data_IF_411891170692
#
_entry.id   IF_411891170692
#
_cell.length_a   1.000
_cell.length_b   1.000
_cell.length_c   1.000
_cell.angle_alpha   90.00
_cell.angle_beta   90.00
_cell.angle_gamma   90.00
#
_symmetry.space_group_name_H-M   'P 1'
#
loop_
_entity.id
_entity.type
_entity.pdbx_description
1 polymer ?
#
# COMPACT_ATOMS: atom_id res chain seq x y z
N UNK A 1 -54.55 53.53 -12.28
CA UNK A 1 -55.45 52.78 -10.62
C UNK A 1 -56.14 51.85 -11.19
N UNK A 2 -55.94 50.10 -9.61
CA UNK A 2 -56.60 49.18 -10.46
C UNK A 2 -56.03 48.34 -11.11
N UNK A 3 -55.17 47.62 -11.40
CA UNK A 3 -54.81 46.24 -10.68
C UNK A 3 -56.35 45.03 -11.18
N UNK A 4 -55.31 44.00 -12.33
CA UNK A 4 -56.12 43.02 -11.87
C UNK A 4 -54.42 41.94 -13.04
N UNK A 5 -53.72 41.31 -12.11
CA UNK A 5 -52.79 40.63 -12.85
C UNK A 5 -53.22 38.81 -11.81
N UNK A 6 -53.58 38.14 -13.24
CA UNK A 6 -53.98 36.80 -12.92
C UNK A 6 -52.72 36.04 -12.43
N UNK A 7 -52.40 35.53 -11.11
CA UNK A 7 -50.96 34.72 -10.52
C UNK A 7 -51.70 33.07 -10.81
N UNK A 8 -51.04 32.36 -11.91
CA UNK A 8 -51.14 30.95 -12.00
C UNK A 8 -50.18 30.54 -10.54
N UNK A 9 -50.57 30.29 -9.65
CA UNK A 9 -49.85 29.37 -8.75
C UNK A 9 -50.14 27.59 -8.92
N UNK A 10 -48.78 27.61 -9.91
CA UNK A 10 -48.49 26.18 -10.46
C UNK A 10 -47.70 25.61 -9.07
N UNK A 11 -48.43 25.20 -7.95
CA UNK A 11 -47.64 24.25 -7.37
C UNK A 11 -47.26 22.83 -7.83
N UNK A 12 -45.74 22.84 -8.34
CA UNK A 12 -45.51 21.88 -8.33
C UNK A 12 -44.74 20.77 -7.46
N UNK A 13 -45.57 19.66 -6.59
CA UNK A 13 -45.64 19.22 -5.97
C UNK A 13 -44.39 18.18 -6.29
N UNK A 14 -43.34 18.17 -5.64
CA UNK A 14 -41.83 17.10 -5.82
C UNK A 14 -42.37 16.31 -5.16
N UNK A 15 -43.26 15.36 -5.61
CA UNK A 15 -43.33 13.73 -5.12
C UNK A 15 -42.33 13.20 -5.10
N UNK A 16 -41.35 13.22 -3.49
CA UNK A 16 -40.10 12.26 -4.03
C UNK A 16 -40.70 10.74 -3.82
N UNK A 17 -40.35 10.09 -4.78
CA UNK A 17 -40.62 8.78 -5.28
C UNK A 17 -40.21 7.96 -4.11
N UNK A 18 -40.66 7.36 -2.75
CA UNK A 18 -40.31 5.74 -2.11
C UNK A 18 -40.75 5.00 -2.33
N UNK A 19 -39.71 4.00 -3.22
CA UNK A 19 -39.93 2.55 -3.32
C UNK A 19 -41.16 1.98 -2.80
N UNK A 20 -42.02 1.34 -3.62
CA UNK A 20 -43.02 0.82 -2.57
C UNK A 20 -42.60 -0.61 -2.42
N UNK A 21 -43.59 -0.82 -1.09
CA UNK A 21 -43.35 -2.25 -0.21
C UNK A 21 -42.55 -3.15 -0.93
N UNK A 22 -43.35 -3.67 -2.47
CA UNK A 22 -42.41 -4.71 -3.28
C UNK A 22 -41.03 -4.64 -3.93
N UNK A 23 -41.08 -3.01 -4.14
CA UNK A 23 -39.84 -2.98 -4.43
C UNK A 23 -38.84 -2.99 -3.48
N UNK A 24 -38.98 -2.25 -2.58
CA UNK A 24 -38.16 -2.47 -1.82
C UNK A 24 -37.61 -4.31 -0.90
N UNK A 25 -38.55 -4.89 -1.11
CA UNK A 25 -38.53 -6.29 -0.91
C UNK A 25 -37.74 -7.59 -1.76
N UNK A 26 -38.20 -6.86 -3.04
CA UNK A 26 -37.20 -7.28 -4.20
C UNK A 26 -35.74 -7.09 -4.38
N UNK A 27 -35.64 -5.82 -3.82
CA UNK A 27 -33.98 -5.14 -4.18
C UNK A 27 -33.65 -5.88 -2.69
N UNK A 28 -34.17 -6.35 -1.14
CA UNK A 28 -33.89 -7.32 -0.88
C UNK A 28 -33.17 -8.35 -0.41
N UNK A 29 -34.16 -9.13 -1.52
CA UNK A 29 -34.13 -10.67 -1.98
C UNK A 29 -32.91 -10.93 -2.62
N UNK A 30 -32.67 -9.35 -3.99
CA UNK A 30 -31.87 -9.76 -4.40
C UNK A 30 -30.10 -9.10 -4.18
N UNK A 31 -30.67 -8.58 -3.31
CA UNK A 31 -28.79 -9.01 -2.16
C UNK A 31 -28.41 -10.19 -1.43
N UNK A 32 -29.90 -10.94 -0.93
CA UNK A 32 -29.33 -12.46 -1.06
C UNK A 32 -28.99 -13.00 -1.91
N UNK A 33 -29.84 -12.69 -2.59
CA UNK A 33 -29.11 -13.92 -3.68
C UNK A 33 -27.70 -13.80 -4.21
N UNK A 34 -27.08 -12.26 -4.36
CA UNK A 34 -25.80 -12.12 -4.80
C UNK A 34 -24.90 -12.32 -3.27
N UNK A 35 -25.21 -12.44 -2.19
CA UNK A 35 -24.55 -13.08 -1.29
C UNK A 35 -24.46 -14.34 -1.16
N UNK A 36 -25.40 -15.03 -1.44
CA UNK A 36 -25.57 -16.84 -1.13
C UNK A 36 -24.45 -17.30 -2.47
N UNK A 37 -24.44 -16.30 -4.17
CA UNK A 37 -23.74 -17.05 -5.36
C UNK A 37 -21.85 -16.49 -4.23
N UNK A 38 -21.92 -15.29 -4.00
CA UNK A 38 -20.76 -15.09 -3.08
C UNK A 38 -19.82 -16.12 -2.31
N UNK A 39 -20.70 -16.69 -1.65
CA UNK A 39 -20.35 -18.19 -0.20
C UNK A 39 -20.28 -19.00 -1.29
N UNK A 40 -21.30 -19.39 -2.49
CA UNK A 40 -20.86 -20.39 -3.10
C UNK A 40 -20.05 -20.87 -3.28
N UNK A 41 -19.02 -18.89 -4.20
CA UNK A 41 -18.14 -19.32 -5.41
C UNK A 41 -16.94 -19.19 -4.31
N UNK A 42 -16.92 -19.43 -3.05
CA UNK A 42 -15.91 -19.04 -2.24
C UNK A 42 -15.39 -17.63 -2.16
N UNK A 43 -15.95 -16.69 -2.37
CA UNK A 43 -15.49 -15.22 -2.50
C UNK A 43 -15.63 -14.86 -1.26
N UNK A 44 -16.28 -15.21 -0.39
CA UNK A 44 -16.89 -14.69 1.06
C UNK A 44 -16.88 -15.78 1.96
N UNK A 45 -15.98 -16.15 2.69
CA UNK A 45 -16.61 -17.65 3.74
C UNK A 45 -17.56 -17.03 4.82
N UNK A 46 -18.28 -16.32 4.53
CA UNK A 46 -19.58 -15.68 5.55
C UNK A 46 -20.11 -14.14 4.48
N UNK A 47 -21.42 -14.24 4.47
CA UNK A 47 -21.85 -12.54 4.06
C UNK A 47 -23.24 -12.75 4.70
N UNK A 48 -23.33 -11.45 5.51
CA UNK A 48 -24.16 -11.00 6.15
C UNK A 48 -25.37 -9.76 5.78
N UNK A 49 -26.91 -10.28 5.79
CA UNK A 49 -27.31 -9.14 5.57
C UNK A 49 -27.33 -7.72 6.23
N UNK A 50 -28.14 -7.30 5.72
CA UNK A 50 -28.23 -6.03 6.68
C UNK A 50 -28.61 -6.05 8.15
N UNK A 51 -28.08 -5.17 9.26
CA UNK A 51 -29.36 -5.67 10.08
C UNK A 51 -30.93 -5.21 10.12
N UNK A 52 -31.65 -6.17 10.42
CA UNK A 52 -33.40 -6.00 10.39
C UNK A 52 -33.83 -6.14 11.68
N UNK A 53 -34.98 -5.79 12.14
CA UNK A 53 -36.11 -6.21 12.75
C UNK A 53 -36.25 -7.22 12.33
N UNK A 54 -36.96 -7.69 13.56
CA UNK A 54 -37.23 -9.26 13.60
C UNK A 54 -38.42 -9.32 12.55
N UNK A 55 -39.08 -8.53 12.27
CA UNK A 55 -40.61 -8.65 11.98
C UNK A 55 -40.06 -8.71 10.36
N UNK A 56 -39.17 -7.54 10.08
CA UNK A 56 -38.88 -7.98 8.03
C UNK A 56 -37.73 -9.09 8.16
N UNK A 57 -37.18 -9.77 8.81
CA UNK A 57 -36.43 -10.91 8.53
C UNK A 57 -37.75 -12.29 8.65
N UNK A 58 -39.02 -12.23 9.58
CA UNK A 58 -40.11 -13.17 9.24
C UNK A 58 -40.27 -13.10 7.92
N UNK A 59 -40.36 -11.55 6.85
CA UNK A 59 -41.01 -11.44 5.88
C UNK A 59 -40.14 -12.44 5.18
N UNK A 60 -39.03 -12.59 5.02
CA UNK A 60 -37.48 -13.15 4.14
C UNK A 60 -37.22 -14.01 4.34
N UNK A 61 -37.25 -14.59 5.30
CA UNK A 61 -36.66 -15.80 5.85
C UNK A 61 -36.92 -17.08 4.51
N UNK A 62 -38.45 -17.57 4.84
CA UNK A 62 -38.52 -18.81 3.82
C UNK A 62 -37.61 -18.10 2.57
N UNK A 63 -37.71 -17.61 2.17
CA UNK A 63 -36.89 -17.03 0.61
C UNK A 63 -35.79 -17.15 0.88
N UNK A 64 -34.83 -16.49 2.11
CA UNK A 64 -33.71 -16.63 2.37
C UNK A 64 -33.26 -18.11 2.63
N UNK A 65 -33.59 -19.07 2.83
CA UNK A 65 -33.67 -20.43 2.91
C UNK A 65 -33.81 -21.53 1.65
N UNK A 66 -34.86 -20.66 0.42
CA UNK A 66 -34.32 -21.18 -0.40
C UNK A 66 -33.98 -20.88 -1.37
N UNK A 67 -32.77 -19.55 -1.19
CA UNK A 67 -32.42 -18.87 -1.95
C UNK A 67 -30.71 -19.82 -1.59
N UNK A 68 -30.62 -20.00 0.00
CA UNK A 68 -29.54 -20.66 0.65
C UNK A 68 -29.33 -22.31 -0.40
N UNK A 69 -30.71 -22.93 -0.28
CA UNK A 69 -30.50 -24.17 -0.94
C UNK A 69 -30.56 -24.44 -2.28
N UNK A 70 -30.87 -23.53 -2.89
CA UNK A 70 -30.61 -23.18 -4.49
C UNK A 70 -29.23 -23.16 -5.19
N UNK A 71 -28.06 -22.40 -4.03
CA UNK A 71 -26.86 -22.04 -3.92
C UNK A 71 -25.94 -23.32 -3.37
N UNK A 72 -26.88 -24.77 -2.61
CA UNK A 72 -26.08 -25.14 -1.82
C UNK A 72 -25.08 -24.49 -1.23
N UNK A 73 -25.57 -23.18 0.06
CA UNK A 73 -25.13 -23.22 0.66
C UNK A 73 -25.78 -22.89 1.69
N UNK A 74 -25.71 -22.67 3.53
CA UNK A 74 -26.51 -22.44 4.26
C UNK A 74 -26.89 -20.66 4.41
N UNK A 75 -27.95 -21.09 5.36
CA UNK A 75 -28.46 -19.29 6.02
C UNK A 75 -28.70 -19.91 7.53
N UNK A 76 -27.87 -19.14 8.37
CA UNK A 76 -27.90 -18.74 9.78
C UNK A 76 -28.97 -17.39 10.03
N UNK A 77 -29.72 -17.55 11.25
CA UNK A 77 -31.04 -16.23 11.67
C UNK A 77 -29.96 -16.31 12.82
N UNK A 78 -28.95 -14.95 13.12
CA UNK A 78 -27.98 -14.18 13.89
C UNK A 78 -28.86 -13.42 14.55
N UNK A 79 -29.04 -13.89 15.76
CA UNK A 79 -29.91 -12.73 16.96
C UNK A 79 -28.92 -11.73 17.65
N UNK A 80 -27.62 -12.26 17.69
CA UNK A 80 -27.01 -11.36 18.58
C UNK A 80 -25.33 -11.29 18.16
N UNK A 81 -25.13 -10.14 16.99
CA UNK A 81 -24.20 -10.45 16.15
C UNK A 81 -23.38 -10.25 16.90
N UNK A 82 -21.84 -10.63 16.67
CA UNK A 82 -20.50 -10.53 17.47
C UNK A 82 -20.41 -8.80 16.95
N UNK A 83 -20.28 -8.44 17.95
CA UNK A 83 -19.55 -6.78 18.70
C UNK A 83 -18.15 -7.23 18.18
N UNK A 84 -17.25 -6.54 17.55
CA UNK A 84 -15.92 -6.11 17.53
C UNK A 84 -15.47 -4.75 17.76
N UNK A 85 -14.39 -4.54 17.67
CA UNK A 85 -14.13 -3.18 16.67
C UNK A 85 -14.13 -2.39 15.52
N UNK A 86 -14.28 -3.49 14.55
CA UNK A 86 -14.50 -3.65 13.27
C UNK A 86 -15.75 -2.50 12.79
N UNK A 87 -17.21 -2.66 13.34
CA UNK A 87 -18.09 -1.89 13.43
C UNK A 87 -18.46 -1.24 14.86
N UNK A 88 -19.42 -0.47 14.77
CA UNK A 88 -20.21 0.39 15.63
C UNK A 88 -20.74 -0.22 16.68
N UNK A 89 -20.64 -0.22 18.25
CA UNK A 89 -21.52 -1.69 19.01
C UNK A 89 -22.89 -1.65 18.71
N UNK A 90 -23.15 -0.14 18.44
CA UNK A 90 -24.93 -0.88 18.46
C UNK A 90 -25.27 -1.03 16.46
N UNK A 91 -24.39 -1.53 15.72
CA UNK A 91 -25.12 -0.91 14.46
C UNK A 91 -26.27 -2.39 14.53
N UNK A 92 -26.50 -3.60 15.30
CA UNK A 92 -27.42 -4.35 15.31
C UNK A 92 -27.90 -4.87 16.97
N UNK A 93 -27.96 -3.27 17.25
CA UNK A 93 -28.61 -3.82 18.82
C UNK A 93 -30.13 -3.94 18.47
N UNK A 94 -30.78 -5.13 18.99
CA UNK A 94 -32.29 -5.05 18.84
C UNK A 94 -32.91 -5.83 16.98
N UNK A 95 -31.66 -5.97 16.46
CA UNK A 95 -31.54 -6.23 15.31
C UNK A 95 -30.95 -7.95 14.69
N UNK A 96 -31.86 -8.51 13.94
CA UNK A 96 -31.32 -9.54 13.33
C UNK A 96 -30.41 -9.63 12.17
N UNK A 97 -29.57 -10.72 11.78
CA UNK A 97 -28.95 -10.86 10.74
C UNK A 97 -29.11 -11.83 10.17
N UNK A 98 -29.22 -12.03 8.76
CA UNK A 98 -28.98 -13.28 8.05
C UNK A 98 -27.64 -14.15 7.70
N UNK A 99 -27.34 -14.44 7.99
CA UNK A 99 -25.77 -15.01 7.32
C UNK A 99 -25.81 -16.27 6.37
N UNK A 100 -25.30 -16.45 5.11
CA UNK A 100 -24.92 -17.18 4.38
C UNK A 100 -23.74 -17.61 4.42
N UNK A 101 -23.28 -18.58 4.54
CA UNK A 101 -22.30 -19.66 4.88
C UNK A 101 -22.20 -21.28 4.66
N UNK A 102 -20.78 -21.67 4.27
CA UNK A 102 -20.54 -22.75 4.31
C UNK A 102 -20.15 -23.50 5.86
N UNK A 103 -20.36 -24.49 6.10
CA UNK A 103 -20.57 -24.89 7.50
C UNK A 103 -19.40 -24.56 8.31
N UNK A 104 -18.42 -25.03 7.76
CA UNK A 104 -16.96 -24.74 8.24
C UNK A 104 -17.03 -22.84 8.79
N UNK A 105 -17.03 -22.43 7.88
CA UNK A 105 -16.68 -20.89 8.25
C UNK A 105 -17.96 -19.89 9.41
N UNK A 106 -18.87 -21.27 9.43
CA UNK A 106 -19.41 -20.78 10.44
C UNK A 106 -19.55 -21.25 11.76
N UNK A 107 -19.62 -22.23 11.87
CA UNK A 107 -18.12 -22.95 13.26
C UNK A 107 -17.07 -21.59 13.44
N UNK A 108 -16.16 -20.91 12.32
CA UNK A 108 -14.94 -19.89 12.74
C UNK A 108 -15.63 -19.05 13.20
N UNK A 109 -17.30 -18.58 12.84
CA UNK A 109 -18.05 -17.04 13.44
C UNK A 109 -18.43 -17.71 14.65
N UNK A 110 -18.74 -18.80 14.79
CA UNK A 110 -19.40 -19.31 16.49
C UNK A 110 -17.83 -19.64 17.59
N UNK A 111 -16.74 -19.69 16.93
CA UNK A 111 -15.62 -19.53 17.86
C UNK A 111 -15.54 -18.17 17.99
N UNK A 112 -15.45 -17.19 17.15
CA UNK A 112 -14.95 -15.79 17.38
C UNK A 112 -15.99 -15.66 18.38
N UNK A 113 -17.49 -15.73 18.22
CA UNK A 113 -17.97 -15.28 19.08
C UNK A 113 -17.85 -15.60 20.64
N UNK A 114 -17.79 -16.83 20.96
CA UNK A 114 -16.99 -17.41 21.91
C UNK A 114 -15.71 -17.24 22.69
N UNK A 115 -14.42 -16.36 21.58
CA UNK A 115 -13.72 -15.67 22.23
C UNK A 115 -14.16 -14.60 22.70
N UNK A 116 -14.82 -13.73 21.92
CA UNK A 116 -15.39 -12.16 21.95
C UNK A 116 -16.16 -11.93 23.74
N UNK A 117 -16.58 -13.42 23.61
CA UNK A 117 -17.65 -13.48 24.89
C UNK A 117 -16.67 -13.86 26.29
N UNK A 118 -15.56 -14.63 25.72
CA UNK A 118 -14.59 -14.82 26.73
C UNK A 118 -13.81 -13.63 27.42
N UNK A 119 -13.93 -12.35 26.87
CA UNK A 119 -13.26 -11.04 27.08
C UNK A 119 -12.27 -11.01 26.17
N UNK A 120 -12.01 -11.14 24.89
CA UNK A 120 -11.08 -11.09 24.26
C UNK A 120 -11.50 -10.20 22.96
N UNK A 121 -11.38 -9.41 22.88
CA UNK A 121 -11.95 -8.51 21.91
C UNK A 121 -11.43 -7.06 20.92
N UNK A 122 -10.25 -7.08 20.69
CA UNK A 122 -9.01 -6.51 20.64
C UNK A 122 -9.31 -6.27 18.90
N UNK A 123 -8.23 -5.48 18.04
CA UNK A 123 -7.12 -5.61 16.99
C UNK A 123 -7.79 -7.02 16.44
N UNK A 124 -7.42 -8.22 16.63
CA UNK A 124 -6.93 -9.16 16.19
C UNK A 124 -8.56 -10.37 16.15
N UNK A 125 -8.97 -9.73 17.05
CA UNK A 125 -10.94 -10.25 16.29
C UNK A 125 -11.39 -10.19 15.84
N UNK A 126 -11.16 -8.27 15.20
CA UNK A 126 -11.66 -7.51 14.61
C UNK A 126 -11.05 -7.77 13.54
N UNK A 127 -10.01 -7.88 13.12
CA UNK A 127 -9.26 -8.67 12.23
C UNK A 127 -9.61 -9.91 11.31
N UNK A 128 -9.91 -10.63 12.44
CA UNK A 128 -10.17 -12.17 12.33
C UNK A 128 -11.67 -12.16 11.76
N UNK A 129 -12.62 -11.53 12.38
CA UNK A 129 -14.01 -11.15 11.77
C UNK A 129 -14.21 -10.11 10.41
N UNK A 130 -13.19 -9.59 9.72
CA UNK A 130 -12.94 -9.47 8.56
C UNK A 130 -12.54 -10.26 7.39
N UNK A 131 -11.67 -11.06 8.08
CA UNK A 131 -11.29 -12.45 7.45
C UNK A 131 -12.51 -12.92 6.41
N UNK A 132 -13.23 -13.14 7.91
CA UNK A 132 -14.61 -13.88 7.63
C UNK A 132 -15.38 -13.75 6.73
N UNK A 133 -15.47 -12.08 6.56
CA UNK A 133 -16.48 -10.85 5.56
C UNK A 133 -15.63 -11.01 4.17
N UNK A 134 -14.45 -11.17 4.13
CA UNK A 134 -13.52 -11.53 3.01
C UNK A 134 -12.69 -10.23 2.72
N UNK A 135 -13.04 -9.27 3.68
CA UNK A 135 -12.12 -8.32 3.18
C UNK A 135 -10.63 -8.29 3.09
N UNK A 136 -10.02 -7.35 2.70
CA UNK A 136 -8.73 -7.19 2.44
C UNK A 136 -7.79 -6.42 3.50
N UNK A 137 -6.95 -6.49 3.84
CA UNK A 137 -6.21 -6.22 4.67
C UNK A 137 -6.23 -4.39 5.21
N UNK A 138 -6.17 -3.74 4.09
CA UNK A 138 -6.55 -2.51 3.95
C UNK A 138 -7.79 -1.49 3.93
N UNK A 139 -8.69 -3.02 3.55
CA UNK A 139 -10.58 -2.14 4.46
C UNK A 139 -10.60 -2.55 5.67
N UNK A 140 -9.81 -3.78 6.14
CA UNK A 140 -10.17 -3.90 7.33
C UNK A 140 -9.46 -2.57 8.32
N UNK A 141 -8.47 -2.42 7.80
CA UNK A 141 -7.79 -1.02 8.75
C UNK A 141 -8.68 0.25 8.43
N UNK A 142 -9.15 0.73 7.31
CA UNK A 142 -10.15 0.98 7.08
C UNK A 142 -11.31 1.47 8.41
N UNK A 143 -12.16 0.50 8.00
CA UNK A 143 -12.87 0.15 9.31
C UNK A 143 -12.25 -0.13 10.59
N UNK A 144 -11.28 -0.10 11.18
CA UNK A 144 -10.28 0.04 12.49
C UNK A 144 -10.30 1.20 12.55
N UNK A 145 -9.75 2.04 11.65
CA UNK A 145 -9.07 3.96 11.72
C UNK A 145 -10.79 4.57 12.28
N UNK A 146 -12.02 3.61 11.39
CA UNK A 146 -13.17 4.42 11.79
C UNK A 146 -13.75 4.71 12.87
N UNK A 147 -13.54 3.47 13.74
CA UNK A 147 -14.44 2.95 14.67
C UNK A 147 -13.57 2.59 16.06
N UNK A 148 -12.40 3.16 16.01
CA UNK A 148 -11.19 2.93 17.12
C UNK A 148 -10.00 3.93 16.83
N UNK A 149 -9.24 4.17 18.03
CA UNK A 149 -7.39 5.07 17.41
C UNK A 149 -6.84 4.20 16.37
N UNK A 150 -6.93 3.11 16.16
CA UNK A 150 -6.14 2.51 15.51
C UNK A 150 -5.87 3.29 14.02
N UNK A 151 -4.59 3.89 13.56
CA UNK A 151 -3.88 4.21 12.64
C UNK A 151 -2.68 3.32 11.77
N UNK A 152 -2.48 4.27 10.53
CA UNK A 152 -1.36 3.56 9.82
C UNK A 152 -0.52 4.70 8.93
N UNK A 153 0.22 4.16 8.46
CA UNK A 153 1.63 5.82 7.67
C UNK A 153 0.69 6.41 7.05
N UNK A 154 -0.13 5.95 5.83
CA UNK A 154 -0.87 7.10 4.95
C UNK A 154 -1.59 7.81 5.59
N UNK A 155 -2.36 7.16 7.16
CA UNK A 155 -3.11 8.14 8.06
C UNK A 155 -2.45 9.71 8.10
N UNK A 156 -1.44 9.80 8.38
CA UNK A 156 -0.33 10.86 8.25
C UNK A 156 0.24 11.66 7.53
N UNK A 157 -0.12 11.96 6.22
CA UNK A 157 0.10 12.37 5.02
C UNK A 157 1.58 11.59 4.30
N UNK A 158 1.82 10.49 4.04
CA UNK A 158 2.84 9.67 3.72
C UNK A 158 2.67 10.26 2.07
N UNK A 159 3.65 10.88 1.25
CA UNK A 159 4.15 11.87 0.62
C UNK A 159 4.95 10.83 -0.68
N UNK A 160 5.62 10.33 0.03
CA UNK A 160 6.68 9.27 -0.78
C UNK A 160 7.61 8.24 -0.29
N UNK A 161 8.57 7.89 -0.73
CA UNK A 161 9.53 7.52 0.14
C UNK A 161 11.19 7.67 -0.61
N UNK A 162 11.95 6.88 0.22
CA UNK A 162 13.29 7.59 -0.21
C UNK A 162 13.99 6.20 0.24
N UNK A 163 15.13 5.72 -0.90
CA UNK A 163 15.94 4.51 -0.28
C UNK A 163 17.61 5.27 0.02
N UNK A 164 18.18 4.47 1.19
CA UNK A 164 19.22 5.46 0.99
C UNK A 164 20.39 4.15 0.80
N UNK A 165 21.44 4.53 0.26
CA UNK A 165 22.58 3.39 -0.32
C UNK A 165 23.78 4.51 -0.16
N UNK A 166 24.87 4.01 0.33
CA UNK A 166 26.08 3.82 1.51
C UNK A 166 27.48 3.58 0.08
N UNK A 167 28.36 4.63 0.04
CA UNK A 167 29.32 4.46 -0.81
C UNK A 167 30.19 4.79 0.39
N UNK A 168 32.01 3.86 -0.50
CA UNK A 168 32.94 4.08 -0.20
C UNK A 168 33.34 5.89 -0.99
N UNK A 169 32.81 5.44 -1.98
CA UNK A 169 33.13 6.84 -3.32
C UNK A 169 32.15 7.80 -3.54
N UNK A 170 31.25 8.45 -2.60
CA UNK A 170 30.02 9.20 -2.64
C UNK A 170 30.49 10.07 -4.12
N UNK A 171 31.60 10.49 -4.35
CA UNK A 171 31.69 11.59 -5.69
C UNK A 171 31.58 10.50 -7.30
N UNK A 172 32.10 9.66 -7.14
CA UNK A 172 31.79 8.47 -8.15
C UNK A 172 30.66 8.36 -8.14
N UNK A 173 29.88 7.75 -7.03
CA UNK A 173 28.29 7.74 -6.95
C UNK A 173 27.09 8.91 -7.16
N UNK A 174 27.78 9.81 -7.50
CA UNK A 174 27.17 11.21 -7.58
C UNK A 174 27.56 11.40 -9.24
N UNK A 175 28.49 11.24 -10.02
CA UNK A 175 28.91 11.07 -11.05
C UNK A 175 27.61 9.90 -11.85
N UNK A 176 28.05 9.06 -11.54
CA UNK A 176 27.29 7.79 -11.95
C UNK A 176 25.57 7.93 -11.98
N UNK A 177 25.07 8.57 -10.66
CA UNK A 177 23.56 8.74 -10.69
C UNK A 177 23.08 10.18 -11.81
N UNK A 178 24.32 11.12 -11.34
CA UNK A 178 23.56 12.22 -12.10
C UNK A 178 23.76 12.48 -13.25
N UNK A 179 25.30 12.42 -13.71
CA UNK A 179 25.43 12.02 -15.29
C UNK A 179 24.97 11.21 -15.65
N UNK A 180 25.57 9.58 -15.54
CA UNK A 180 25.38 8.80 -16.16
C UNK A 180 23.73 8.32 -16.21
N UNK A 181 22.63 8.44 -15.52
CA UNK A 181 21.72 7.92 -15.81
C UNK A 181 21.15 9.19 -15.46
N UNK A 182 21.31 10.27 -15.44
CA UNK A 182 20.51 11.62 -15.71
C UNK A 182 19.39 12.03 -14.69
N UNK A 183 20.31 11.57 -13.44
CA UNK A 183 18.85 12.02 -12.17
C UNK A 183 19.25 13.18 -11.30
N UNK A 184 17.90 14.13 -11.57
CA UNK A 184 17.58 15.57 -11.04
C UNK A 184 18.26 15.29 -9.38
N UNK A 185 18.95 15.78 -9.35
CA UNK A 185 20.13 16.02 -7.94
C UNK A 185 18.52 17.12 -6.94
N UNK A 186 18.10 16.58 -6.53
CA UNK A 186 17.24 17.74 -5.28
C UNK A 186 17.44 18.22 -4.17
N UNK A 187 18.72 17.80 -3.92
CA UNK A 187 19.65 18.22 -2.16
C UNK A 187 20.68 17.52 -2.13
N UNK A 188 21.74 18.18 -2.11
CA UNK A 188 23.15 17.65 -1.53
C UNK A 188 24.13 18.52 -0.55
N UNK A 189 24.01 17.99 0.78
CA UNK A 189 24.37 18.16 2.07
C UNK A 189 25.64 18.19 2.42
N UNK A 190 26.63 17.89 1.61
CA UNK A 190 28.47 17.31 1.36
C UNK A 190 28.39 15.70 1.33
N UNK A 191 27.14 15.41 2.61
CA UNK A 191 27.74 14.19 3.23
C UNK A 191 27.26 13.05 2.64
N UNK A 192 25.60 13.87 2.12
CA UNK A 192 24.40 12.92 1.53
C UNK A 192 23.87 14.02 -0.01
N UNK A 193 23.70 13.07 -0.88
CA UNK A 193 22.93 13.65 -2.04
C UNK A 193 21.73 13.31 -2.47
N UNK A 194 20.78 13.75 -2.49
CA UNK A 194 19.39 13.20 -3.00
C UNK A 194 19.08 13.81 -4.54
N UNK A 195 18.43 12.38 -5.20
CA UNK A 195 18.18 12.20 -6.58
C UNK A 195 16.68 12.09 -6.69
N UNK A 196 16.28 12.58 -7.78
CA UNK A 196 15.34 12.04 -8.68
C UNK A 196 14.81 11.07 -9.20
N UNK A 197 14.43 9.86 -8.33
CA UNK A 197 14.12 8.52 -9.87
C UNK A 197 12.55 9.02 -10.47
N UNK A 198 11.47 9.44 -9.46
CA UNK A 198 10.50 10.11 -9.82
C UNK A 198 9.13 11.19 -8.82
N UNK A 199 8.68 12.00 -8.98
CA UNK A 199 8.19 12.95 -8.15
C UNK A 199 8.05 12.20 -6.66
N UNK A 200 7.89 10.95 -6.35
CA UNK A 200 7.54 10.25 -5.26
C UNK A 200 8.23 8.94 -4.96
N UNK A 201 9.54 9.32 -5.42
CA UNK A 201 10.29 7.85 -5.31
C UNK A 201 11.70 8.50 -5.78
N UNK A 202 12.41 8.50 -4.18
CA UNK A 202 14.08 9.40 -4.47
C UNK A 202 15.15 8.35 -4.00
N UNK A 203 15.93 8.89 -4.10
CA UNK A 203 17.31 7.92 -3.97
C UNK A 203 18.31 8.95 -3.15
N UNK A 204 19.25 8.51 -1.98
CA UNK A 204 19.97 9.57 -1.02
C UNK A 204 21.29 8.37 -1.35
N UNK A 205 22.02 8.96 -1.73
CA UNK A 205 23.58 8.27 -2.14
C UNK A 205 24.27 8.97 -0.61
N UNK A 206 24.63 8.17 0.60
CA UNK A 206 25.25 8.29 1.64
C UNK A 206 26.75 8.20 1.79
N UNK A 207 27.08 9.26 2.16
CA UNK A 207 28.78 8.68 2.25
C UNK A 207 28.87 7.65 3.54
N UNK A 208 29.23 6.48 3.44
CA UNK A 208 28.92 5.38 4.21
C UNK A 208 30.43 5.53 5.86
N UNK A 209 31.06 6.59 5.82
CA UNK A 209 32.25 7.01 6.85
C UNK A 209 31.23 7.49 7.74
N UNK A 210 30.08 8.66 7.15
CA UNK A 210 29.43 8.85 8.44
C UNK A 210 28.03 8.10 8.87
N UNK A 211 27.64 7.37 7.36
CA UNK A 211 26.54 6.98 7.52
C UNK A 211 26.31 5.73 8.13
N UNK A 212 24.83 5.17 8.72
CA UNK A 212 24.37 4.09 9.33
C UNK A 212 24.93 2.68 8.96
N UNK A 213 25.36 3.05 8.06
CA UNK A 213 25.66 1.25 7.39
C UNK A 213 27.29 1.68 6.54
N UNK A 214 27.96 0.53 6.64
CA UNK A 214 29.20 0.30 6.30
C UNK A 214 29.33 0.10 4.98
N UNK A 215 30.28 0.76 3.95
CA UNK A 215 29.87 0.37 2.53
C UNK A 215 30.25 -1.16 2.35
N UNK A 216 31.49 -2.12 3.16
CA UNK A 216 31.37 -3.52 3.12
C UNK A 216 30.11 -4.23 3.62
N UNK A 217 28.90 -3.96 3.90
CA UNK A 217 27.83 -4.50 4.23
C UNK A 217 26.98 -5.28 3.07
N UNK A 218 26.60 -6.39 3.41
CA UNK A 218 26.12 -7.07 2.15
C UNK A 218 24.53 -5.98 1.57
N UNK A 219 24.72 -5.21 0.48
CA UNK A 219 23.76 -4.84 -0.43
C UNK A 219 22.39 -5.71 -0.11
N UNK A 220 21.46 -5.87 0.81
CA UNK A 220 20.54 -6.35 0.37
C UNK A 220 19.10 -5.83 0.08
N UNK A 221 19.26 -4.73 -1.28
CA UNK A 221 18.33 -4.07 -1.52
C UNK A 221 18.53 -4.51 -3.54
N UNK A 222 17.72 -4.36 -4.00
CA UNK A 222 17.84 -3.94 -5.53
C UNK A 222 16.61 -2.68 -5.80
N UNK A 223 16.82 -2.23 -6.64
CA UNK A 223 15.95 -0.67 -6.88
C UNK A 223 15.27 -1.39 -8.81
N UNK A 224 14.37 -1.33 -8.38
CA UNK A 224 13.62 -1.17 -9.88
C UNK A 224 13.37 -0.17 -10.31
N UNK A 225 13.67 0.50 -11.89
CA UNK A 225 13.91 1.57 -12.31
C UNK A 225 12.69 1.42 -13.54
N UNK A 226 11.62 1.77 -13.45
CA UNK A 226 10.76 1.63 -13.95
C UNK A 226 10.41 2.24 -15.95
N UNK A 227 10.26 1.93 -16.49
CA UNK A 227 10.70 2.46 -18.63
C UNK A 227 9.98 1.82 -19.01
N UNK A 228 9.72 2.69 -20.51
CA UNK A 228 8.96 2.02 -21.26
C UNK A 228 9.90 1.78 -22.62
N UNK A 229 11.16 2.48 -21.89
CA UNK A 229 12.25 2.41 -22.84
C UNK A 229 13.33 1.20 -22.35
N UNK A 230 13.13 0.38 -22.50
CA UNK A 230 13.91 -0.96 -21.51
C UNK A 230 15.52 -0.97 -22.84
N UNK A 231 15.13 -1.72 -24.30
CA UNK A 231 15.77 -1.53 -25.27
C UNK A 231 16.78 -0.51 -25.31
N UNK A 232 16.73 0.53 -24.85
CA UNK A 232 17.54 1.87 -25.04
C UNK A 232 18.25 2.36 -24.18
N UNK A 233 17.94 1.94 -23.11
CA UNK A 233 18.37 1.83 -21.33
C UNK A 233 19.40 0.78 -21.39
N UNK A 234 19.67 -0.56 -22.11
CA UNK A 234 19.80 -1.14 -22.31
C UNK A 234 21.65 -1.17 -23.01
N UNK A 235 20.86 -0.57 -24.34
CA UNK A 235 22.39 -0.35 -25.55
C UNK A 235 22.77 0.77 -24.89
N UNK A 236 22.46 1.78 -24.23
CA UNK A 236 23.35 3.15 -23.43
C UNK A 236 24.10 2.36 -22.26
N UNK A 237 23.59 1.74 -21.28
CA UNK A 237 24.83 1.44 -20.52
C UNK A 237 25.76 0.57 -20.90
N UNK A 238 25.46 -0.67 -22.31
CA UNK A 238 26.73 -1.12 -22.60
C UNK A 238 27.54 -0.45 -23.26
N UNK A 239 27.18 0.72 -24.07
CA UNK A 239 28.14 1.97 -24.70
C UNK A 239 28.87 2.91 -23.52
N UNK A 240 28.29 2.63 -22.32
CA UNK A 240 29.02 3.41 -21.17
C UNK A 240 29.53 2.36 -20.35
N UNK A 241 29.70 1.09 -21.04
CA UNK A 241 30.71 0.05 -19.96
C UNK A 241 30.06 0.18 -18.70
N UNK A 242 28.92 0.17 -18.19
CA UNK A 242 28.19 -0.49 -16.92
C UNK A 242 28.32 -1.21 -16.99
N UNK A 243 28.65 -2.28 -15.93
CA UNK A 243 28.34 -3.65 -15.47
C UNK A 243 27.30 -4.15 -15.25
N UNK A 244 26.43 -5.11 -16.24
CA UNK A 244 25.44 -5.87 -16.34
C UNK A 244 25.58 -7.10 -15.95
N UNK A 245 24.83 -7.29 -14.95
CA UNK A 245 24.54 -8.84 -13.84
C UNK A 245 23.64 -9.66 -14.74
N UNK A 246 22.28 -9.67 -14.95
CA UNK A 246 21.43 -10.16 -16.19
C UNK A 246 21.35 -9.36 -16.93
N UNK A 247 21.16 -9.96 -18.09
CA UNK A 247 21.04 -9.27 -19.81
C UNK A 247 19.64 -9.20 -19.82
N UNK A 248 19.47 -8.33 -20.75
CA UNK A 248 17.82 -7.93 -21.53
C UNK A 248 17.60 -9.33 -22.58
N UNK A 249 16.65 -10.25 -22.01
CA UNK A 249 16.00 -11.44 -22.69
C UNK A 249 15.06 -11.18 -22.71
N UNK A 250 14.22 -10.28 -23.71
CA UNK A 250 12.82 -10.19 -23.53
C UNK A 250 11.88 -11.32 -23.65
N UNK A 251 10.94 -11.38 -23.37
CA UNK A 251 9.46 -13.04 -23.60
C UNK A 251 8.23 -12.05 -23.92
N UNK A 252 8.19 -12.90 -24.84
CA UNK A 252 6.62 -12.78 -25.16
C UNK A 252 5.14 -12.58 -23.98
N UNK A 253 5.79 -13.85 -23.05
CA UNK A 253 4.61 -14.14 -22.39
C UNK A 253 5.31 -13.71 -20.59
N UNK A 254 6.10 -13.27 -20.49
CA UNK A 254 6.66 -12.81 -18.98
C UNK A 254 5.52 -11.80 -18.42
N UNK A 255 5.97 -11.55 -17.11
CA UNK A 255 5.23 -10.96 -16.78
C UNK A 255 5.87 -9.20 -16.27
N UNK A 256 6.97 -9.62 -16.87
CA UNK A 256 7.87 -8.04 -17.02
C UNK A 256 8.99 -8.68 -17.76
N UNK A 257 9.28 -7.96 -18.46
CA UNK A 257 11.04 -8.06 -19.14
C UNK A 257 11.67 -6.67 -18.47
N UNK A 258 13.34 -6.91 -18.03
CA UNK A 258 14.10 -6.32 -17.66
C UNK A 258 15.82 -6.70 -17.77
N UNK A 259 16.45 -6.28 -17.62
CA UNK A 259 17.84 -6.28 -16.83
C UNK A 259 18.41 -5.84 -15.65
N UNK A 260 19.34 -6.11 -15.40
CA UNK A 260 19.97 -5.63 -14.15
C UNK A 260 21.55 -4.75 -14.53
N UNK A 261 21.17 -4.11 -13.75
CA UNK A 261 23.05 -3.33 -13.82
C UNK A 261 23.39 -3.14 -12.49
N UNK A 262 24.98 -2.93 -12.84
CA UNK A 262 25.23 -2.84 -10.73
C UNK A 262 26.01 -1.29 -10.87
N UNK A 263 25.67 -0.46 -9.76
CA UNK A 263 26.46 0.57 -9.89
C UNK A 263 27.55 0.32 -9.39
N UNK A 264 28.51 1.64 -9.06
CA UNK A 264 29.68 1.77 -8.63
C UNK A 264 30.28 1.16 -7.66
N UNK A 265 29.40 0.45 -6.87
CA UNK A 265 30.07 -0.21 -5.53
C UNK A 265 29.35 -1.48 -5.60
N UNK A 266 28.30 -2.08 -6.44
CA UNK A 266 27.87 -3.35 -6.21
C UNK A 266 26.06 -3.79 -6.23
N UNK A 267 25.21 -2.05 -5.65
CA UNK A 267 23.94 -2.23 -5.71
C UNK A 267 23.39 -3.00 -6.63
N UNK A 268 22.70 -3.22 -6.94
CA UNK A 268 21.62 -3.64 -8.22
C UNK A 268 20.42 -2.68 -8.50
N UNK A 269 20.47 -2.35 -9.84
CA UNK A 269 19.65 -1.54 -10.34
C UNK A 269 19.16 -2.32 -11.31
N UNK A 270 17.93 -2.72 -11.24
CA UNK A 270 16.94 -3.40 -12.24
C UNK A 270 16.23 -2.27 -13.14
N UNK A 271 16.11 -2.38 -14.45
CA UNK A 271 15.68 -2.19 -15.37
C UNK A 271 14.45 -2.86 -15.92
N UNK A 272 13.14 -2.37 -15.34
CA UNK A 272 12.03 -2.87 -15.93
C UNK A 272 11.02 -2.60 -16.40
N UNK A 273 10.34 -3.29 -17.22
CA UNK A 273 9.12 -2.83 -17.50
C UNK A 273 8.02 -3.66 -17.66
N UNK A 274 6.83 -3.70 -16.91
CA UNK A 274 5.64 -4.26 -16.23
C UNK A 274 4.89 -4.44 -17.70
N UNK A 275 4.48 -5.82 -17.82
CA UNK A 275 3.50 -5.85 -19.09
C UNK A 275 1.98 -6.90 -18.71
N UNK A 276 1.48 -6.51 -19.32
CA UNK A 276 -0.18 -6.99 -19.19
C UNK A 276 -0.11 -8.80 -19.02
N UNK A 277 -0.03 -9.34 -18.16
CA UNK A 277 -0.49 -10.34 -17.53
C UNK A 277 -1.33 -10.80 -16.27
N UNK A 278 -1.45 -11.78 -15.96
CA UNK A 278 -2.43 -12.14 -14.50
C UNK A 278 -1.72 -11.55 -13.41
N UNK A 279 -0.38 -11.58 -13.17
CA UNK A 279 0.30 -11.11 -12.14
C UNK A 279 -0.18 -9.43 -11.92
N UNK A 280 0.01 -9.06 -12.97
CA UNK A 280 -0.29 -7.52 -12.92
C UNK A 280 -1.42 -6.89 -13.40
N UNK A 281 -2.56 -7.64 -12.75
CA UNK A 281 -3.88 -7.44 -13.64
C UNK A 281 -4.24 -5.82 -12.78
N UNK A 282 -3.91 -6.07 -11.22
CA UNK A 282 -4.01 -4.85 -10.32
C UNK A 282 -2.79 -3.87 -10.55
N UNK A 283 -1.69 -3.94 -10.63
CA UNK A 283 -0.67 -3.42 -11.26
C UNK A 283 -0.78 -2.33 -12.38
N UNK A 284 -1.13 -2.82 -13.45
CA UNK A 284 -1.34 -2.00 -14.94
C UNK A 284 -2.52 -0.99 -14.93
N UNK A 285 -3.55 -0.89 -14.68
CA UNK A 285 -4.69 0.02 -14.60
C UNK A 285 -4.01 1.28 -13.79
N UNK A 286 -3.08 1.03 -12.53
CA UNK A 286 -2.75 1.90 -11.21
C UNK A 286 -1.51 2.51 -11.83
N UNK A 287 -0.45 1.78 -12.94
CA UNK A 287 0.87 2.22 -13.92
C UNK A 287 0.86 4.25 -14.33
N UNK A 288 1.50 4.74 -14.12
CA UNK A 288 1.44 5.81 -14.98
C UNK A 288 1.74 5.59 -16.90
N UNK A 289 0.92 6.15 -17.36
CA UNK A 289 0.38 5.90 -18.61
C UNK A 289 1.08 6.69 -20.13
N UNK A 290 1.58 7.86 -18.96
CA UNK A 290 2.62 8.90 -19.67
C UNK A 290 4.36 8.01 -19.63
N UNK A 291 4.99 9.13 -21.10
CA UNK A 291 6.70 8.40 -20.99
C UNK A 291 6.89 9.43 -19.80
N UNK A 292 7.59 8.66 -19.54
CA UNK A 292 8.82 9.19 -18.05
C UNK A 292 9.03 10.45 -18.24
N UNK A 293 9.35 10.99 -16.85
CA UNK A 293 10.04 12.09 -16.65
C UNK A 293 11.26 12.29 -15.48
N UNK A 294 12.37 12.11 -16.14
CA UNK A 294 12.97 12.85 -15.49
C UNK A 294 14.10 13.57 -16.53
N UNK A 295 14.74 15.19 -15.84
CA UNK A 295 15.64 15.72 -16.78
C UNK A 295 16.62 16.62 -15.71
N UNK A 296 18.15 16.36 -16.15
CA UNK A 296 18.75 17.41 -16.37
C UNK A 296 20.15 17.70 -16.94
N UNK A 297 19.94 16.62 -18.31
CA UNK A 297 21.38 16.72 -19.34
C UNK A 297 20.25 16.97 -20.35
N UNK A 298 21.36 16.81 -21.77
CA UNK A 298 21.01 17.34 -22.71
C UNK A 298 21.14 15.96 -23.66
N UNK A 299 21.23 14.90 -22.75
CA UNK A 299 21.99 13.26 -23.44
C UNK A 299 20.53 12.60 -23.58
N UNK A 300 19.95 12.97 -22.27
CA UNK A 300 18.81 12.16 -21.94
C UNK A 300 17.26 13.53 -22.09
N UNK A 301 16.14 12.78 -22.87
CA UNK A 301 15.35 13.69 -23.18
C UNK A 301 14.32 13.61 -21.85
N UNK A 302 13.57 14.52 -21.48
CA UNK A 302 12.91 15.19 -20.65
C UNK A 302 11.55 13.80 -20.39
N UNK A 303 11.79 13.07 -21.55
CA UNK A 303 10.81 11.78 -22.07
C UNK A 303 11.13 10.72 -21.52
N UNK A 304 12.36 10.12 -21.46
CA UNK A 304 13.08 9.15 -21.37
C UNK A 304 13.36 8.30 -19.64
N UNK A 305 13.02 8.89 -18.80
CA UNK A 305 13.19 8.71 -17.49
C UNK A 305 12.71 7.52 -16.81
N UNK A 306 12.56 7.63 -15.99
CA UNK A 306 11.99 6.42 -14.82
C UNK A 306 9.97 6.91 -14.20
N UNK A 307 9.13 6.01 -14.88
CA UNK A 307 7.91 6.26 -14.59
C UNK A 307 7.29 5.91 -12.76
N UNK A 308 7.79 5.10 -12.67
CA UNK A 308 7.90 4.55 -11.07
C UNK A 308 9.25 3.56 -10.64
N UNK A 309 9.04 3.51 -9.35
CA UNK A 309 10.24 2.56 -8.34
C UNK A 309 9.94 1.67 -7.61
N UNK A 310 10.06 0.40 -7.62
CA UNK A 310 10.49 -0.80 -6.63
C UNK A 310 11.63 -0.74 -6.03
N UNK A 311 11.52 -0.26 -4.51
CA UNK A 311 12.64 -1.06 -3.61
C UNK A 311 12.10 -2.63 -3.19
N UNK A 312 13.11 -3.27 -3.64
CA UNK A 312 13.42 -4.99 -2.92
C UNK A 312 13.82 -4.80 -2.21
N UNK A 313 13.11 -5.20 -0.60
CA UNK A 313 13.80 -6.14 0.60
C UNK A 313 13.56 -7.36 0.18
N UNK A 314 14.47 -7.77 1.73
CA UNK A 314 14.73 -9.08 1.36
C UNK A 314 14.63 -9.87 3.02
N UNK A 315 13.89 -10.69 2.75
CA UNK A 315 13.31 -11.07 4.07
C UNK A 315 13.22 -12.85 4.65
N UNK A 316 13.79 -13.17 5.42
CA UNK A 316 13.34 -14.82 6.08
C UNK A 316 12.57 -15.04 6.39
N UNK A 317 11.47 -14.18 7.12
CA UNK A 317 10.18 -14.33 7.22
C UNK A 317 8.86 -13.42 6.68
N UNK A 318 8.73 -14.08 5.66
CA UNK A 318 7.76 -13.20 4.40
C UNK A 318 6.47 -13.04 4.77
N UNK A 319 6.07 -13.95 5.98
CA UNK A 319 4.75 -13.76 6.01
C UNK A 319 4.48 -12.99 7.02
N UNK A 320 6.11 -12.61 8.42
CA UNK A 320 5.59 -11.51 9.55
C UNK A 320 5.96 -10.39 8.49
N UNK A 321 6.61 -10.12 7.50
CA UNK A 321 7.10 -9.05 6.75
C UNK A 321 5.81 -8.66 6.00
N UNK A 322 5.22 -9.64 5.56
CA UNK A 322 3.76 -9.33 4.84
C UNK A 322 2.86 -8.51 5.72
N UNK A 323 2.79 -9.20 7.08
CA UNK A 323 1.56 -8.74 8.12
C UNK A 323 1.71 -7.22 8.45
N UNK A 324 3.23 -7.04 8.95
CA UNK A 324 3.53 -5.88 9.11
C UNK A 324 3.43 -4.82 8.17
N UNK A 325 3.86 -4.78 6.80
CA UNK A 325 3.31 -3.87 5.65
C UNK A 325 1.97 -3.60 5.84
N UNK A 326 1.01 -4.54 5.49
CA UNK A 326 -0.18 -4.50 5.37
C UNK A 326 -0.72 -3.82 6.70
N UNK A 327 -0.58 -4.44 8.09
CA UNK A 327 -1.35 -4.38 9.24
C UNK A 327 -1.15 -3.27 9.59
N UNK A 328 0.14 -2.98 9.96
CA UNK A 328 1.01 -1.49 10.78
C UNK A 328 1.23 -0.82 10.00
N UNK A 329 2.20 -0.89 8.73
CA UNK A 329 2.56 0.35 7.96
C UNK A 329 1.19 0.72 7.17
N UNK A 330 0.11 -0.32 6.99
CA UNK A 330 -0.46 -0.09 6.00
C UNK A 330 -0.66 -0.04 4.46
N UNK A 331 0.30 -0.55 3.83
CA UNK A 331 0.71 -0.45 2.58
C UNK A 331 -0.78 -1.86 1.86
N UNK A 332 -0.99 -1.30 0.50
CA UNK A 332 -2.05 -2.28 -0.14
C UNK A 332 -1.07 -3.12 -1.15
N UNK A 333 -1.13 -4.48 -0.90
CA UNK A 333 -0.64 -5.28 -1.87
C UNK A 333 -1.35 -5.40 -3.00
N UNK A 334 -0.55 -5.39 -4.33
CA UNK A 334 -1.08 -5.22 -5.88
C UNK A 334 -0.29 -6.57 -6.73
N UNK A 335 0.96 -6.44 -6.60
CA UNK A 335 1.09 -7.86 -7.34
C UNK A 335 1.56 -9.20 -6.05
N UNK A 336 1.02 -10.21 -6.57
CA UNK A 336 1.36 -11.55 -4.91
C UNK A 336 2.04 -12.37 -6.48
N UNK A 337 3.31 -12.36 -6.44
CA UNK A 337 3.98 -14.55 -7.34
C UNK A 337 4.33 -14.83 -5.98
N UNK A 338 4.04 -15.15 -4.78
CA UNK A 338 3.98 -16.05 -3.69
C UNK A 338 5.55 -15.80 -2.74
N UNK A 339 6.64 -15.61 -3.63
CA UNK A 339 8.06 -15.46 -3.00
C UNK A 339 8.76 -13.95 -3.23
N UNK A 340 7.61 -13.27 -3.93
CA UNK A 340 8.10 -12.14 -4.66
C UNK A 340 6.20 -10.37 -4.04
N UNK A 341 6.71 -9.84 -3.71
CA UNK A 341 4.93 -9.44 -3.64
C UNK A 341 5.17 -7.68 -3.75
N UNK A 342 4.55 -6.91 -4.62
CA UNK A 342 4.53 -5.55 -4.70
C UNK A 342 3.28 -4.83 -3.82
N UNK A 343 3.98 -3.51 -3.19
CA UNK A 343 2.73 -3.29 -2.11
C UNK A 343 2.89 -1.29 -2.65
N UNK A 344 2.04 -0.72 -2.61
CA UNK A 344 1.76 0.78 -3.30
C UNK A 344 2.26 1.21 -2.00
N UNK A 345 3.33 2.17 -2.24
CA UNK A 345 3.66 3.10 -0.92
C UNK A 345 2.75 4.24 -1.48
N UNK A 346 2.91 5.18 -3.20
CA UNK A 346 2.25 6.19 -3.80
C UNK A 346 2.00 5.71 -5.45
N UNK A 347 1.79 6.98 -5.99
CA UNK A 347 1.32 6.42 -7.57
C UNK A 347 2.44 6.17 -7.85
N UNK A 348 3.96 6.77 -7.87
CA UNK A 348 4.90 6.20 -7.93
C UNK A 348 6.16 5.71 -7.58
N UNK A 349 5.73 5.25 -6.43
CA UNK A 349 6.66 4.47 -5.47
C UNK A 349 6.19 3.53 -4.57
N UNK A 350 7.03 2.36 -4.89
CA UNK A 350 6.34 0.89 -4.24
C UNK A 350 7.22 0.57 -3.33
N UNK A 351 6.83 -1.03 -2.68
CA UNK A 351 7.83 -1.68 -1.82
C UNK A 351 7.75 -2.67 -2.45
N UNK A 352 8.93 -3.29 -2.58
CA UNK A 352 8.94 -5.33 -2.82
C UNK A 352 9.33 -5.61 -1.68
N UNK A 353 8.84 -6.99 -1.33
CA UNK A 353 9.33 -8.09 -0.54
C UNK A 353 9.33 -9.17 -1.04
N UNK A 354 10.77 -9.48 -0.70
CA UNK A 354 11.29 -11.35 -1.54
C UNK A 354 11.90 -11.81 -0.91
N UNK A 355 11.34 -12.99 -0.72
CA UNK A 355 11.92 -14.46 0.01
C UNK A 355 13.62 -14.06 -0.14
N UNK A 356 13.91 -14.15 1.06
CA UNK A 356 16.05 -14.29 0.88
C UNK A 356 16.14 -15.71 0.07
N UNK A 357 15.44 -16.65 0.32
CA UNK A 357 15.80 -18.02 -0.44
C UNK A 357 16.18 -18.30 -1.82
N UNK A 358 15.17 -17.38 -2.25
CA UNK A 358 14.99 -16.99 -3.78
C UNK A 358 15.16 -15.54 -4.77
N UNK A 359 15.27 -14.66 -4.15
CA UNK A 359 15.88 -13.43 -4.43
C UNK A 359 17.11 -13.62 -5.09
N UNK A 360 17.45 -12.39 -5.40
CA UNK A 360 18.99 -12.00 -6.24
C UNK A 360 20.28 -11.55 -5.09
N UNK A 361 18.95 -11.93 -3.62
CA UNK A 361 20.09 -11.96 -2.28
C UNK A 361 19.77 -12.54 -1.51
N UNK A 362 20.42 -13.17 -0.87
CA UNK A 362 20.29 -13.36 0.40
C UNK A 362 19.95 -12.83 1.75
N UNK A 363 19.21 -13.61 3.11
CA UNK A 363 19.13 -12.74 4.28
C UNK A 363 20.40 -12.53 4.48
N UNK A 364 20.27 -11.26 5.43
CA UNK A 364 21.25 -10.88 6.29
C UNK A 364 20.50 -9.75 7.61
N UNK A 365 21.55 -10.08 8.74
CA UNK A 365 20.80 -8.93 9.44
C UNK A 365 21.88 -7.61 9.30
N UNK A 366 22.70 -7.77 8.55
CA UNK A 366 23.58 -6.41 7.86
C UNK A 366 22.67 -6.05 6.58
N UNK A 367 22.18 -5.06 6.68
CA UNK A 367 21.51 -4.49 5.45
C UNK A 367 22.10 -3.44 3.80
N UNK A 368 23.00 -3.43 4.41
CA UNK A 368 23.70 -1.85 3.83
C UNK A 368 22.70 -1.17 3.36
N UNK A 369 21.44 -0.72 3.95
CA UNK A 369 20.65 0.16 3.24
C UNK A 369 19.64 0.45 4.27
N UNK A 370 18.77 1.52 4.50
CA UNK A 370 17.79 2.04 4.92
C UNK A 370 16.80 2.64 3.73
N UNK A 371 15.52 2.78 4.40
CA UNK A 371 14.56 3.04 3.81
C UNK A 371 13.69 4.36 4.34
N UNK A 372 13.66 5.14 3.77
CA UNK A 372 12.79 6.43 4.30
C UNK A 372 10.93 6.96 3.79
N UNK A 373 10.20 7.07 4.63
CA UNK A 373 9.00 7.34 4.29
C UNK A 373 8.66 8.87 4.03
N UNK A 374 8.67 10.00 3.64
CA UNK A 374 8.18 11.48 4.10
C UNK A 374 6.86 11.33 4.34
N UNK A 375 6.88 11.64 5.63
CA UNK A 375 5.54 12.27 6.02
C UNK A 375 4.90 13.77 6.47
N UNK A 376 3.67 13.77 6.22
CA UNK A 376 3.48 15.14 6.32
C UNK A 376 3.30 15.58 7.99
N UNK A 377 2.73 14.87 8.45
CA UNK A 377 2.43 15.17 9.92
C UNK A 377 3.24 13.84 10.72
N UNK A 378 4.55 14.17 10.95
CA UNK A 378 5.93 13.26 11.49
C UNK A 378 4.91 13.27 13.21
N UNK A 379 5.41 14.34 13.81
CA UNK A 379 4.94 14.39 14.93
C UNK A 379 4.24 13.74 15.19
N UNK A 380 2.65 13.48 14.97
CA UNK A 380 1.60 12.67 15.35
C UNK A 380 2.03 11.67 14.84
N UNK A 381 2.56 10.77 13.51
CA UNK A 381 2.76 9.61 13.86
C UNK A 381 4.13 8.84 14.65
N UNK A 382 4.69 9.45 15.06
CA UNK A 382 5.85 9.54 15.87
C UNK A 382 4.82 9.31 17.75
N UNK A 383 4.38 10.40 17.51
CA UNK A 383 3.55 9.93 19.11
C UNK A 383 2.73 8.28 19.05
N UNK A 384 1.63 8.45 17.96
CA UNK A 384 1.24 7.23 17.62
C UNK A 384 1.94 5.72 18.02
N UNK A 385 3.31 5.63 17.05
CA UNK A 385 4.00 5.10 16.80
C UNK A 385 4.79 4.85 18.54
N UNK A 386 4.81 6.04 19.37
CA UNK A 386 5.16 5.67 21.13
C UNK A 386 3.92 5.28 21.97
N UNK A 387 2.81 5.31 21.27
CA UNK A 387 1.62 5.10 22.18
C UNK A 387 1.24 3.00 21.70
N UNK A 388 1.19 3.48 20.36
CA UNK A 388 0.79 2.18 19.81
C UNK A 388 2.08 0.98 19.66
N UNK A 389 3.00 1.11 19.75
CA UNK A 389 4.52 0.42 19.27
C UNK A 389 3.92 -0.34 18.22
N UNK A 390 3.98 -0.32 17.28
CA UNK A 390 3.71 -1.24 15.78
C UNK A 390 4.80 -1.51 15.50
N UNK A 391 5.97 -0.86 15.70
CA UNK A 391 7.72 -1.77 15.75
C UNK A 391 8.46 -0.90 16.75
N UNK A 392 9.49 -1.35 16.80
CA UNK A 392 10.93 -0.72 17.60
C UNK A 392 11.25 0.33 16.93
N UNK A 393 11.40 1.56 17.91
CA UNK A 393 12.28 2.93 17.92
C UNK A 393 13.36 2.20 18.01
N UNK A 394 14.36 2.62 17.26
CA UNK A 394 15.60 3.09 17.42
C UNK A 394 16.61 4.12 17.18
N UNK A 395 15.86 5.05 17.51
CA UNK A 395 15.99 6.54 17.65
C UNK A 395 15.30 7.74 17.21
N UNK A 396 15.09 8.14 18.51
CA UNK A 396 13.72 8.64 19.00
C UNK A 396 13.58 10.23 18.40
N UNK A 397 12.78 10.97 18.07
CA UNK A 397 12.89 11.92 16.83
C UNK A 397 13.64 13.01 16.82
N UNK A 398 14.43 13.14 16.24
CA UNK A 398 15.62 14.24 16.48
C UNK A 398 15.34 15.28 14.75
N UNK A 399 16.29 16.34 15.10
CA UNK A 399 16.28 17.36 13.98
C UNK A 399 17.86 16.99 13.72
N UNK A 400 17.89 16.93 11.87
CA UNK A 400 19.24 16.67 11.10
C UNK A 400 20.18 18.19 11.49
N UNK A 401 21.53 17.74 11.22
CA UNK A 401 22.41 19.11 10.81
C UNK A 401 21.87 20.08 10.08
N UNK A 402 21.66 21.42 10.74
CA UNK A 402 21.71 22.71 10.17
C UNK A 402 20.42 23.11 9.98
N UNK A 403 19.61 21.82 10.70
CA UNK A 403 18.09 22.45 10.67
C UNK A 403 17.44 22.02 9.54
N UNK A 404 18.15 20.84 8.50
CA UNK A 404 17.53 20.63 7.55
C UNK A 404 16.37 19.91 7.60
N UNK A 405 15.79 18.73 8.46
CA UNK A 405 14.86 18.12 8.10
C UNK A 405 14.54 17.38 9.70
N UNK A 406 13.46 16.60 9.93
CA UNK A 406 13.40 16.05 11.11
C UNK A 406 13.10 14.60 10.86
N UNK A 407 13.41 13.54 11.67
CA UNK A 407 13.26 12.69 11.37
C UNK A 407 12.79 11.57 12.71
N UNK A 408 12.27 10.13 12.72
CA UNK A 408 12.67 9.16 13.95
C UNK A 408 12.93 8.04 12.46
N UNK A 409 13.32 6.78 13.39
CA UNK A 409 14.00 6.20 13.20
C UNK A 409 13.17 4.54 14.15
N UNK A 410 12.87 3.74 12.57
CA UNK A 410 12.21 2.34 13.47
C UNK A 410 13.20 1.55 12.78
N UNK A 411 12.26 0.01 12.85
CA UNK A 411 13.18 -1.18 12.45
C UNK A 411 12.35 -2.20 12.25
N UNK A 412 12.20 -2.41 10.94
CA UNK A 412 11.22 -3.51 10.62
C UNK A 412 11.24 -5.05 10.82
N UNK A 413 10.65 -6.04 10.67
CA UNK A 413 10.75 -7.42 10.92
C UNK A 413 12.20 -8.18 10.05
N UNK A 414 12.54 -7.59 9.21
CA UNK A 414 13.43 -7.63 8.22
C UNK A 414 14.74 -7.76 8.50
N UNK A 415 14.85 -6.72 9.87
CA UNK A 415 15.87 -5.49 10.71
C UNK A 415 16.42 -4.15 9.34
N UNK A 416 15.58 -4.10 8.01
CA UNK A 416 15.63 -2.71 7.95
C UNK A 416 15.66 -1.99 8.80
N UNK A 417 16.08 -0.83 8.47
CA UNK A 417 15.67 0.74 9.31
C UNK A 417 15.19 1.68 8.57
N UNK A 418 13.70 2.13 9.18
CA UNK A 418 12.88 2.41 8.81
C UNK A 418 13.01 3.59 9.17
N UNK A 419 13.10 4.78 8.12
CA UNK A 419 13.52 5.98 8.63
C UNK A 419 11.95 6.92 7.84
N UNK A 420 11.39 7.49 9.29
CA UNK A 420 10.44 8.52 8.54
C UNK A 420 10.66 10.20 9.19
N UNK A 421 10.63 11.08 7.99
CA UNK A 421 11.23 12.22 7.89
C UNK A 421 10.36 13.46 7.32
N UNK A 422 10.31 14.80 7.72
CA UNK A 422 9.80 15.54 6.66
C UNK A 422 10.87 17.08 6.70
N UNK A 423 11.24 17.39 5.65
CA UNK A 423 11.89 18.36 5.22
C UNK A 423 11.60 19.61 5.98
N UNK A 424 12.95 20.19 6.22
CA UNK A 424 11.85 21.63 7.09
C UNK A 424 12.77 22.42 5.65
N UNK A 425 12.22 23.94 6.36
CA UNK A 425 12.82 25.29 4.98
C UNK A 425 14.00 24.96 5.19
N UNK A 426 14.59 24.86 3.84
CA UNK A 426 16.10 25.24 3.84
C UNK A 426 16.70 25.64 2.39
N UNK A 427 17.91 26.09 2.36
CA UNK A 427 18.05 26.79 0.87
C UNK A 427 18.51 25.26 0.12
N UNK A 428 19.31 24.34 0.56
CA UNK A 428 19.31 22.87 0.25
C UNK A 428 18.50 22.08 0.02
N UNK A 429 17.02 22.72 0.54
CA UNK A 429 15.75 21.65 -0.48
C UNK A 429 15.45 22.28 -1.11
N UNK A 430 15.48 23.49 -1.48
CA UNK A 430 14.63 24.06 -2.87
C UNK A 430 14.08 23.41 -3.56
N UNK A 431 15.28 22.16 -4.03
CA UNK A 431 14.56 21.12 -4.82
C UNK A 431 13.25 20.28 -4.74
N UNK A 432 13.68 19.93 -3.67
CA UNK A 432 12.75 18.88 -2.32
C UNK A 432 11.55 19.67 -2.27
N UNK A 433 11.34 20.82 -1.76
CA UNK A 433 10.52 21.58 -1.51
C UNK A 433 9.66 21.82 -2.91
N UNK A 434 9.96 21.98 -4.12
CA UNK A 434 9.53 22.56 -4.90
C UNK A 434 8.30 21.20 -5.35
N UNK A 435 9.08 20.02 -5.33
CA UNK A 435 8.59 18.73 -5.52
C UNK A 435 6.78 18.10 -4.58
N UNK A 436 7.42 18.62 -3.33
CA UNK A 436 6.55 18.14 -2.41
C UNK A 436 5.18 19.73 -2.33
N UNK A 437 5.61 20.67 -2.77
CA UNK A 437 4.74 21.74 -2.51
C UNK A 437 3.97 21.46 -4.09
N UNK A 438 4.45 20.68 -4.87
CA UNK A 438 3.56 20.05 -6.11
C UNK A 438 2.38 19.00 -5.46
N UNK A 439 2.88 18.54 -4.66
CA UNK A 439 1.79 16.81 -4.24
C UNK A 439 1.01 17.37 -3.48
N UNK A 440 0.76 18.61 -2.79
CA UNK A 440 -0.44 19.01 -1.81
C UNK A 440 -1.21 19.57 -3.02
#
# INVERSE_FOLDING_TARGET
>A
MKNTIFLIASSILLMACTPSEDQSLNLQIGHLEAFAEMVEADVKPIALSEPMFKEEVDKIWEKAQQIASKHGVGVFRETNLVVTQLFPAGIAQNKEVLIFHKPEALQAYRDLKKTVRSGQNGEAEARRFGRLLGYPSHYINQLLSKNTDFRTLPDFGLKGSNVFLYYQDLEGAKKFYGETLGLEVLSDYGFATTVKITEKAWLTLVDAAIGRHKADEPKTVAIALLTNRLPEWYAYLQENKVPIKYEYKPRENNAHDGFVAIDPEGYLLEFEQFKQHPENEKLMPQLPQYDAISGATSQWSKKEGFYGAVTWLYYEDMQEAQRFYEEKIGFKLLVDQGWAKVYQISETSYLGLVDGRRGMHSFTDLKGTSVSFIVKDLEAWYDYVKQHQPFPVKQEIYTGKEDRYKAFVGQDPGKYFLEFNRFLEHQDNKGIDKIINSLD
#
